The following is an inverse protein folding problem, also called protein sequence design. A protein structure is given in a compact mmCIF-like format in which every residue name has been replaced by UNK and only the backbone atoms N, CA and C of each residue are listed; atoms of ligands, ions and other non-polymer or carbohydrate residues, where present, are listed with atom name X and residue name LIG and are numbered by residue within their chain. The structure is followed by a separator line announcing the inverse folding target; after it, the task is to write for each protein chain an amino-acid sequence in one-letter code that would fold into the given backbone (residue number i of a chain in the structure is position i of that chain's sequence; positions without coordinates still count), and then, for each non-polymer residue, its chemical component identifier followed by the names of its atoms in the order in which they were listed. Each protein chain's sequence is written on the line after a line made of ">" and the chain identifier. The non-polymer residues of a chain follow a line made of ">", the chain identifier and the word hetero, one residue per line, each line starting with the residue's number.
data_IF_415886002806
#
_entry.id   IF_415886002806
#
_cell.length_a   1.000
_cell.length_b   1.000
_cell.length_c   1.000
_cell.angle_alpha   90.00
_cell.angle_beta   90.00
_cell.angle_gamma   90.00
#
_symmetry.space_group_name_H-M   'P 1'
#
loop_
_entity.id
_entity.type
_entity.pdbx_description
1 polymer ?
#
# COMPACT_ATOMS: atom_id res chain seq x y z
N UNK A 1 -44.46 61.39 20.19
CA UNK A 1 -43.07 60.75 20.78
C UNK A 1 -43.45 58.88 20.28
N UNK A 2 -42.84 58.10 19.92
CA UNK A 2 -42.92 56.54 19.73
C UNK A 2 -42.98 56.45 18.55
N UNK A 3 -41.83 55.98 17.84
CA UNK A 3 -41.61 54.85 16.84
C UNK A 3 -41.57 54.03 17.10
N UNK A 4 -42.36 52.75 16.34
CA UNK A 4 -42.42 51.52 17.05
C UNK A 4 -40.55 50.92 16.38
N UNK A 5 -39.92 50.01 17.63
CA UNK A 5 -38.91 49.25 17.54
C UNK A 5 -39.55 48.09 17.56
N UNK A 6 -39.57 47.13 16.53
CA UNK A 6 -40.10 45.84 16.50
C UNK A 6 -39.92 44.99 15.38
N UNK A 7 -38.36 44.89 15.10
CA UNK A 7 -37.74 44.18 13.67
C UNK A 7 -36.52 43.52 14.63
N UNK A 8 -36.11 43.82 15.58
CA UNK A 8 -34.32 43.40 15.94
C UNK A 8 -34.80 41.48 16.86
N UNK A 9 -35.75 41.06 17.47
CA UNK A 9 -35.91 40.04 18.48
C UNK A 9 -35.83 38.86 17.59
N UNK A 10 -37.02 38.90 16.49
CA UNK A 10 -37.38 37.14 15.47
C UNK A 10 -35.84 36.50 14.54
N UNK A 11 -34.63 37.82 14.34
CA UNK A 11 -33.90 37.81 13.71
C UNK A 11 -32.34 36.69 14.07
N UNK A 12 -32.36 36.97 15.23
CA UNK A 12 -31.43 36.20 16.45
C UNK A 12 -31.88 34.81 16.05
N UNK A 13 -32.90 34.39 17.00
CA UNK A 13 -33.10 32.54 16.56
C UNK A 13 -33.46 31.99 15.63
N UNK A 14 -33.63 32.76 14.44
CA UNK A 14 -33.27 32.12 13.15
C UNK A 14 -31.47 32.04 12.23
N UNK A 15 -31.40 32.96 13.14
CA UNK A 15 -29.73 32.87 12.92
C UNK A 15 -28.76 31.62 13.45
N UNK A 16 -29.01 31.78 14.82
CA UNK A 16 -28.86 31.20 15.77
C UNK A 16 -29.15 29.36 15.35
N UNK A 17 -30.65 29.17 14.99
CA UNK A 17 -30.60 27.86 14.21
C UNK A 17 -29.77 27.61 13.12
N UNK A 18 -29.77 28.41 12.47
CA UNK A 18 -28.95 28.12 11.24
C UNK A 18 -27.81 27.84 11.04
N UNK A 19 -26.86 28.60 12.08
CA UNK A 19 -25.63 28.51 12.48
C UNK A 19 -24.91 26.59 12.97
N UNK A 20 -25.97 26.71 14.12
CA UNK A 20 -26.65 25.48 14.65
C UNK A 20 -26.50 24.43 13.33
N UNK A 21 -27.16 24.41 12.64
CA UNK A 21 -26.84 23.61 11.33
C UNK A 21 -25.79 23.59 10.68
N UNK A 22 -25.13 24.89 10.19
CA UNK A 22 -23.87 24.72 9.73
C UNK A 22 -22.90 23.92 10.48
N UNK A 23 -22.75 24.20 12.12
CA UNK A 23 -21.82 23.62 12.65
C UNK A 23 -21.85 22.34 12.34
N UNK A 24 -23.21 21.62 12.30
CA UNK A 24 -23.07 19.98 12.33
C UNK A 24 -23.06 19.68 10.91
N UNK A 25 -23.53 20.31 10.08
CA UNK A 25 -23.00 19.77 8.45
C UNK A 25 -21.33 19.94 8.58
N UNK A 26 -20.77 21.01 9.13
CA UNK A 26 -19.09 21.14 9.00
C UNK A 26 -18.62 19.93 9.57
N UNK A 27 -19.57 19.74 10.95
CA UNK A 27 -18.64 18.42 11.73
C UNK A 27 -18.84 17.29 11.10
N UNK A 28 -20.13 16.27 10.81
CA UNK A 28 -19.92 15.65 9.98
C UNK A 28 -19.32 15.41 8.37
N UNK A 29 -19.47 16.66 7.85
CA UNK A 29 -18.39 16.36 6.61
C UNK A 29 -17.41 16.49 7.25
N UNK A 30 -16.32 17.04 7.92
CA UNK A 30 -15.29 16.93 8.72
C UNK A 30 -14.59 15.68 9.27
N UNK A 31 -15.25 14.95 9.83
CA UNK A 31 -15.22 13.80 10.72
C UNK A 31 -15.19 12.70 9.52
N UNK A 32 -16.05 12.49 8.26
CA UNK A 32 -16.41 11.60 7.00
C UNK A 32 -14.63 11.81 6.42
N UNK A 33 -14.22 12.94 5.92
CA UNK A 33 -12.82 13.22 5.55
C UNK A 33 -11.81 12.83 6.47
N UNK A 34 -11.97 13.27 7.89
CA UNK A 34 -11.12 12.55 8.66
C UNK A 34 -10.48 11.25 8.77
N UNK A 35 -12.54 10.37 8.49
CA UNK A 35 -11.81 9.36 8.89
C UNK A 35 -11.20 8.47 7.78
N UNK A 36 -12.00 8.57 6.63
CA UNK A 36 -12.02 8.16 5.23
C UNK A 36 -10.40 7.92 4.80
N UNK A 37 -10.17 9.40 4.77
CA UNK A 37 -8.60 10.22 4.10
C UNK A 37 -7.49 9.95 5.36
N UNK A 38 -7.41 9.71 6.47
CA UNK A 38 -6.62 9.66 7.28
C UNK A 38 -7.09 8.51 8.23
N UNK A 39 -7.99 8.39 9.20
CA UNK A 39 -7.35 7.06 10.37
C UNK A 39 -8.04 5.80 10.19
N UNK A 40 -8.64 5.95 8.88
CA UNK A 40 -9.16 4.28 8.33
C UNK A 40 -7.90 3.41 8.00
N UNK A 41 -6.87 3.78 7.79
CA UNK A 41 -5.43 3.34 7.49
C UNK A 41 -4.85 3.14 8.97
N UNK A 42 -4.66 3.87 9.78
CA UNK A 42 -4.46 3.25 11.13
C UNK A 42 -5.29 2.49 11.77
N UNK A 43 -6.26 2.28 11.35
CA UNK A 43 -7.63 1.30 12.21
C UNK A 43 -7.88 0.09 11.33
N UNK A 44 -6.78 -0.20 10.29
CA UNK A 44 -6.92 -1.36 9.52
C UNK A 44 -5.29 -2.02 9.24
N UNK A 45 -4.17 -0.66 9.76
CA UNK A 45 -3.25 -1.41 9.74
C UNK A 45 -2.31 -1.77 11.44
N UNK A 46 -3.24 -1.03 12.26
CA UNK A 46 -2.70 -1.41 13.70
C UNK A 46 -3.32 -2.88 14.06
N UNK A 47 -3.79 -3.50 13.30
CA UNK A 47 -3.85 -4.65 13.62
C UNK A 47 -3.57 -5.72 13.11
N UNK A 48 -1.93 -5.57 12.10
CA UNK A 48 -0.78 -6.11 11.63
C UNK A 48 0.00 -6.07 12.87
N UNK A 49 0.21 -7.52 12.94
CA UNK A 49 1.63 -7.71 13.74
C UNK A 49 2.66 -8.31 12.90
N UNK A 50 3.81 -8.45 13.59
CA UNK A 50 5.15 -8.83 12.57
C UNK A 50 4.82 -10.63 12.91
N UNK A 51 4.72 -11.30 11.84
CA UNK A 51 5.15 -12.90 12.35
C UNK A 51 6.41 -13.13 13.23
N UNK A 52 6.14 -14.38 14.05
CA UNK A 52 7.29 -14.74 15.05
C UNK A 52 8.12 -15.64 14.22
N UNK A 53 9.26 -16.01 14.23
CA UNK A 53 10.11 -17.02 13.25
C UNK A 53 10.20 -17.94 14.14
N UNK A 54 10.11 -19.09 13.94
CA UNK A 54 10.15 -20.53 14.94
C UNK A 54 11.89 -20.64 14.99
N UNK A 55 12.08 -20.91 16.29
CA UNK A 55 13.38 -21.09 16.36
C UNK A 55 14.15 -22.67 15.91
N UNK A 56 15.21 -22.77 14.92
CA UNK A 56 15.80 -24.01 14.57
C UNK A 56 15.29 -25.23 15.18
N UNK A 57 14.87 -26.25 14.99
CA UNK A 57 14.40 -27.62 15.85
C UNK A 57 15.33 -28.73 16.44
N UNK A 58 16.77 -28.26 15.99
CA UNK A 58 17.92 -28.63 16.85
C UNK A 58 18.83 -27.61 17.94
N UNK A 59 17.88 -26.67 18.68
CA UNK A 59 18.30 -26.01 19.60
C UNK A 59 17.98 -26.35 20.54
N UNK A 60 18.67 -27.28 21.45
CA UNK A 60 18.96 -28.25 22.46
C UNK A 60 19.76 -26.96 23.19
N UNK A 61 19.82 -26.94 24.36
CA UNK A 61 20.26 -25.82 25.25
C UNK A 61 21.03 -25.24 25.25
N UNK A 62 21.64 -24.95 23.90
CA UNK A 62 22.10 -24.10 23.64
C UNK A 62 22.51 -22.45 23.80
N UNK A 63 22.97 -21.77 24.79
CA UNK A 63 23.08 -20.38 24.59
C UNK A 63 23.48 -19.45 24.07
N UNK A 64 23.08 -19.53 22.86
CA UNK A 64 23.51 -18.70 21.36
C UNK A 64 22.83 -17.33 21.68
N UNK A 65 23.46 -16.24 21.51
CA UNK A 65 22.17 -15.12 21.34
C UNK A 65 21.63 -15.02 20.19
N UNK A 66 20.10 -14.45 20.29
CA UNK A 66 18.91 -15.14 19.20
C UNK A 66 19.71 -13.93 17.47
N UNK A 67 19.08 -14.89 16.93
CA UNK A 67 19.71 -14.54 15.35
C UNK A 67 19.15 -13.04 15.60
N UNK A 68 20.01 -11.89 14.54
CA UNK A 68 19.02 -10.81 14.35
C UNK A 68 17.65 -10.38 13.52
N UNK A 69 16.61 -10.76 13.96
CA UNK A 69 15.30 -10.35 13.12
C UNK A 69 15.62 -9.72 11.96
N UNK A 70 15.25 -9.61 11.04
CA UNK A 70 15.22 -8.48 10.22
C UNK A 70 13.31 -8.39 10.07
N UNK A 71 13.03 -7.04 10.07
CA UNK A 71 11.69 -7.04 9.66
C UNK A 71 11.94 -6.14 8.25
N UNK A 72 11.35 -6.72 7.41
CA UNK A 72 10.67 -6.34 5.98
C UNK A 72 9.35 -6.11 5.44
N UNK A 73 9.02 -4.97 4.47
CA UNK A 73 7.73 -5.24 4.38
C UNK A 73 8.00 -5.14 2.52
N UNK A 74 7.20 -6.28 1.44
CA UNK A 74 7.36 -6.53 0.46
C UNK A 74 5.74 -6.13 0.06
N UNK A 75 5.62 -4.64 -1.05
CA UNK A 75 5.17 -4.51 -1.89
C UNK A 75 5.02 -4.81 -3.08
N UNK A 76 3.88 -4.55 -3.84
CA UNK A 76 4.02 -5.13 -5.36
C UNK A 76 2.53 -4.01 -5.90
N UNK A 77 2.84 -4.73 -7.49
CA UNK A 77 1.85 -3.72 -8.14
C UNK A 77 1.35 -1.93 -8.08
N UNK A 78 2.13 -1.69 -7.96
CA UNK A 78 1.78 -0.06 -7.41
C UNK A 78 0.94 0.85 -8.27
N UNK A 79 1.15 0.16 -9.68
CA UNK A 79 0.75 0.97 -10.74
C UNK A 79 0.54 2.60 -10.57
N UNK A 80 1.85 3.36 -10.01
CA UNK A 80 1.74 5.14 -10.22
C UNK A 80 1.09 5.64 -12.07
N UNK A 81 -0.17 6.10 -12.10
CA UNK A 81 -0.75 6.70 -13.25
C UNK A 81 0.10 7.22 -13.91
N UNK A 82 0.87 7.22 -15.43
CA UNK A 82 1.42 7.98 -15.88
C UNK A 82 0.42 9.13 -16.42
N UNK A 83 0.80 9.80 -17.49
CA UNK A 83 0.65 11.17 -17.97
C UNK A 83 -0.36 10.06 -19.26
N UNK A 84 -0.57 9.63 -19.63
CA UNK A 84 -0.93 8.89 -20.77
C UNK A 84 -2.12 8.43 -21.07
N UNK A 85 -3.18 7.58 -20.17
CA UNK A 85 -3.98 6.90 -20.12
C UNK A 85 -4.51 7.63 -18.43
N UNK A 86 -3.87 8.02 -17.45
CA UNK A 86 -4.50 8.24 -15.89
C UNK A 86 -5.38 9.61 -15.95
N UNK A 87 -6.27 8.89 -15.45
CA UNK A 87 -7.30 10.19 -15.13
C UNK A 87 -6.98 11.51 -13.89
N UNK A 88 -7.01 12.37 -13.77
CA UNK A 88 -6.74 12.92 -12.95
C UNK A 88 -7.25 12.86 -11.57
N UNK A 89 -8.37 12.65 -11.57
CA UNK A 89 -9.03 12.12 -10.16
C UNK A 89 -9.02 11.01 -9.36
N UNK A 90 -8.26 10.24 -10.72
CA UNK A 90 -8.00 8.43 -10.39
C UNK A 90 -6.46 8.33 -9.68
N UNK A 91 -5.97 9.39 -10.39
CA UNK A 91 -4.69 9.54 -10.16
C UNK A 91 -4.17 10.43 -9.19
N UNK A 92 -5.06 11.22 -8.51
CA UNK A 92 -5.17 11.95 -6.84
C UNK A 92 -5.15 11.05 -6.06
N UNK A 93 -6.59 10.02 -6.08
CA UNK A 93 -7.29 8.86 -5.10
C UNK A 93 -6.30 7.86 -4.76
N UNK A 94 -5.61 7.28 -6.02
CA UNK A 94 -4.27 6.31 -6.18
C UNK A 94 -3.45 6.72 -5.04
N UNK A 95 -3.15 7.71 -5.87
CA UNK A 95 -1.60 8.44 -4.98
C UNK A 95 -1.90 8.82 -3.79
N UNK A 96 -2.89 9.20 -3.57
CA UNK A 96 -3.65 9.62 -1.79
C UNK A 96 -3.48 8.54 -1.28
N UNK A 97 -3.95 7.77 -1.74
CA UNK A 97 -4.17 6.42 -0.95
C UNK A 97 -2.63 5.45 -0.91
N UNK A 98 -1.88 5.43 -1.81
CA UNK A 98 -0.86 4.99 -2.02
C UNK A 98 0.01 5.52 -0.37
N UNK A 99 0.28 6.71 -0.44
CA UNK A 99 0.94 7.56 0.03
C UNK A 99 0.35 7.37 1.75
N UNK A 100 -0.75 7.48 1.83
CA UNK A 100 -1.20 6.96 3.46
C UNK A 100 -1.18 5.92 3.81
N UNK A 101 -1.38 4.68 2.76
CA UNK A 101 -0.85 3.52 3.26
C UNK A 101 0.58 2.97 3.78
N UNK A 102 1.33 3.73 3.03
CA UNK A 102 2.50 3.55 2.74
C UNK A 102 3.29 4.36 4.39
N UNK A 103 3.03 5.60 4.52
CA UNK A 103 3.38 6.58 5.77
C UNK A 103 2.90 5.74 6.73
N UNK A 104 1.57 5.13 6.48
CA UNK A 104 1.07 4.60 8.39
C UNK A 104 2.00 3.64 8.49
N UNK A 105 1.84 2.64 7.09
CA UNK A 105 2.70 1.81 7.31
C UNK A 105 4.21 1.59 8.19
N UNK A 106 4.90 2.42 7.68
CA UNK A 106 6.42 2.75 8.04
C UNK A 106 6.70 3.50 9.49
N UNK A 107 5.03 4.39 10.16
CA UNK A 107 5.09 4.82 11.52
C UNK A 107 4.43 3.76 12.49
N UNK A 108 3.66 2.74 12.01
CA UNK A 108 3.46 1.47 13.28
C UNK A 108 3.81 0.34 13.18
N UNK A 109 4.59 0.01 11.67
CA UNK A 109 4.89 -1.29 12.20
C UNK A 109 6.55 -1.13 12.23
N UNK A 110 7.26 -0.25 11.56
CA UNK A 110 8.43 0.52 11.44
C UNK A 110 9.61 -0.93 10.90
N UNK A 111 9.33 -0.88 9.48
CA UNK A 111 10.08 -1.89 8.87
C UNK A 111 11.59 -1.27 8.56
N UNK A 112 12.84 -2.10 8.65
CA UNK A 112 14.10 -2.31 8.11
C UNK A 112 14.04 -1.95 6.63
N UNK A 113 13.18 -2.98 6.00
CA UNK A 113 13.89 -2.79 4.29
C UNK A 113 11.82 -2.85 3.77
N UNK A 114 11.84 -2.27 2.69
CA UNK A 114 10.56 -2.50 2.23
C UNK A 114 11.36 -2.38 0.36
N UNK A 115 10.68 -3.67 -0.26
CA UNK A 115 10.47 -3.87 -1.04
C UNK A 115 9.60 -3.69 -2.04
N UNK A 116 9.31 -3.30 -3.41
CA UNK A 116 8.27 -3.12 -4.48
C UNK A 116 8.50 -4.22 -5.47
N UNK A 117 7.28 -5.25 -5.46
CA UNK A 117 7.88 -6.05 -6.54
C UNK A 117 7.18 -5.94 -7.56
N UNK A 118 7.71 -5.09 -8.95
CA UNK A 118 7.78 -4.90 -9.75
C UNK A 118 6.01 -3.72 -10.07
N UNK A 119 5.80 -3.71 -11.84
CA UNK A 119 4.62 -2.44 -11.90
C UNK A 119 4.46 -1.28 -10.91
N UNK A 120 5.59 -1.03 -10.60
CA UNK A 120 6.21 0.70 -10.25
C UNK A 120 5.17 1.15 -10.18
N UNK A 121 5.30 1.90 -12.00
CA UNK A 121 4.79 2.94 -12.73
C UNK A 121 3.86 1.61 -13.61
N UNK A 122 2.62 2.85 -14.21
CA UNK A 122 1.57 2.03 -14.77
C UNK A 122 1.66 2.07 -16.27
N UNK A 123 2.66 3.24 -16.89
CA UNK A 123 3.02 3.46 -17.78
C UNK A 123 4.54 3.81 -18.06
N UNK A 124 5.59 3.14 -17.57
CA UNK A 124 6.69 3.19 -17.37
C UNK A 124 7.16 2.96 -18.66
N UNK A 125 7.10 1.98 -19.25
CA UNK A 125 7.19 1.39 -20.59
C UNK A 125 6.78 2.36 -21.94
N UNK A 126 5.82 3.40 -21.69
CA UNK A 126 5.63 4.09 -23.02
C UNK A 126 6.10 5.72 -22.36
N UNK A 127 6.59 5.77 -21.20
CA UNK A 127 6.72 7.47 -21.13
C UNK A 127 8.26 7.69 -21.29
N UNK A 128 7.63 8.97 -21.53
CA UNK A 128 8.76 9.89 -22.66
C UNK A 128 10.03 10.03 -21.44
N UNK A 129 11.59 11.06 -21.78
CA UNK A 129 12.01 11.09 -20.88
C UNK A 129 11.14 12.21 -19.69
N UNK A 130 10.78 12.93 -19.86
CA UNK A 130 10.31 13.94 -18.59
C UNK A 130 9.42 13.06 -17.95
N UNK A 131 8.30 12.61 -18.69
CA UNK A 131 7.05 12.17 -18.22
C UNK A 131 7.90 11.11 -17.10
N UNK A 132 8.97 10.20 -17.58
CA UNK A 132 9.51 9.33 -16.45
C UNK A 132 10.04 9.97 -15.36
N UNK A 133 10.92 11.13 -15.54
CA UNK A 133 11.42 12.09 -14.40
C UNK A 133 9.97 12.59 -13.44
N UNK A 134 8.86 13.30 -13.75
CA UNK A 134 7.78 13.36 -13.40
C UNK A 134 7.31 12.27 -12.02
N UNK A 135 7.30 11.35 -12.88
CA UNK A 135 6.74 9.91 -12.29
C UNK A 135 7.03 9.66 -11.33
N UNK A 136 8.91 9.42 -11.34
CA UNK A 136 10.02 9.50 -10.56
C UNK A 136 9.69 10.46 -9.11
N UNK A 137 9.36 11.46 -9.36
CA UNK A 137 9.63 12.64 -8.55
C UNK A 137 8.07 12.23 -7.50
N UNK A 138 7.06 11.91 -8.30
CA UNK A 138 5.79 11.50 -7.32
C UNK A 138 6.21 10.35 -6.50
N UNK A 139 7.18 9.51 -7.11
CA UNK A 139 7.17 8.05 -6.25
C UNK A 139 8.17 8.46 -5.19
N UNK A 140 8.83 9.18 -5.31
CA UNK A 140 10.10 9.33 -4.72
C UNK A 140 9.22 10.27 -3.13
N UNK A 141 8.05 11.08 -3.24
CA UNK A 141 7.59 11.93 -2.35
C UNK A 141 6.39 11.27 -2.06
N UNK A 142 5.99 10.27 -2.26
CA UNK A 142 4.58 9.11 -1.84
C UNK A 142 5.62 8.24 -0.95
N UNK A 143 6.42 7.49 -1.56
CA UNK A 143 7.47 6.37 -0.71
C UNK A 143 8.79 6.89 -0.14
N UNK A 144 8.37 8.40 0.57
CA UNK A 144 9.75 8.67 1.22
C UNK A 144 9.76 8.14 2.48
N UNK A 145 11.03 8.05 3.08
CA UNK A 145 11.00 6.96 4.12
C UNK A 145 12.16 7.92 4.64
N UNK A 146 12.44 7.61 6.07
CA UNK A 146 14.02 7.76 6.62
C UNK A 146 14.90 6.78 6.61
N UNK A 147 15.68 7.72 6.69
CA UNK A 147 17.43 6.96 6.22
C UNK A 147 17.71 5.64 6.97
N UNK A 148 16.74 5.13 7.94
CA UNK A 148 17.33 3.86 8.48
C UNK A 148 16.40 3.05 7.55
N UNK A 149 15.63 3.07 7.00
CA UNK A 149 14.86 2.21 5.89
C UNK A 149 15.36 1.95 4.74
N UNK A 150 15.69 0.98 3.98
CA UNK A 150 15.72 0.67 3.10
C UNK A 150 15.09 0.59 2.01
N UNK A 151 14.90 0.88 0.37
CA UNK A 151 13.38 0.67 -0.26
C UNK A 151 14.28 0.36 -1.67
N UNK A 152 13.85 -0.75 -1.64
CA UNK A 152 14.55 -1.41 -3.52
C UNK A 152 13.10 -1.75 -3.58
N UNK A 153 13.23 -1.67 -5.61
CA UNK A 153 12.01 -1.98 -6.27
C UNK A 153 12.95 -2.98 -7.43
N UNK A 154 12.36 -4.03 -7.89
CA UNK A 154 12.47 -4.60 -9.19
C UNK A 154 11.24 -4.08 -10.21
N UNK A 155 11.64 -4.37 -11.66
CA UNK A 155 11.04 -3.68 -12.35
C UNK A 155 9.71 -5.06 -12.71
N UNK A 156 8.98 -4.61 -13.46
CA UNK A 156 7.75 -5.38 -13.89
C UNK A 156 8.07 -5.17 -15.31
N UNK A 157 6.91 -5.31 -16.09
CA UNK A 157 6.41 -5.57 -17.80
C UNK A 157 5.63 -3.66 -17.99
N UNK A 158 5.80 -3.57 -17.21
CA UNK A 158 4.78 -1.93 -16.70
C UNK A 158 5.84 -0.94 -16.78
N UNK A 159 6.95 -1.30 -16.11
CA UNK A 159 8.21 -0.62 -15.94
C UNK A 159 8.86 -0.49 -17.43
N UNK A 160 9.30 -1.42 -18.07
CA UNK A 160 10.28 -1.81 -18.82
C UNK A 160 10.07 -2.70 -20.51
N UNK A 161 8.19 -2.85 -20.38
CA UNK A 161 7.94 -4.23 -21.31
C UNK A 161 8.26 -5.42 -21.24
N UNK A 162 7.16 -6.34 -21.65
CA UNK A 162 7.68 -7.60 -21.88
C UNK A 162 8.79 -7.83 -22.40
N UNK A 163 9.42 -9.38 -22.57
CA UNK A 163 10.42 -9.82 -23.48
C UNK A 163 10.61 -9.06 -24.91
N UNK A 164 9.90 -9.65 -25.60
CA UNK A 164 10.20 -9.06 -26.89
C UNK A 164 9.81 -7.97 -27.55
N UNK A 165 9.45 -6.37 -26.28
CA UNK A 165 9.44 -5.00 -26.58
C UNK A 165 10.11 -4.49 -25.38
N UNK A 166 10.95 -5.45 -24.57
CA UNK A 166 11.79 -4.70 -23.99
C UNK A 166 13.11 -4.11 -24.50
N UNK A 167 14.25 -3.03 -23.38
CA UNK A 167 14.86 -2.64 -24.60
C UNK A 167 16.12 -2.01 -23.20
N UNK A 168 17.28 -2.20 -23.39
CA UNK A 168 18.39 -2.18 -22.74
C UNK A 168 18.33 0.02 -22.33
N UNK A 169 17.34 0.57 -22.91
CA UNK A 169 17.16 2.06 -21.92
C UNK A 169 16.04 2.02 -21.07
N UNK A 170 15.47 1.15 -21.38
CA UNK A 170 14.33 1.15 -20.38
C UNK A 170 14.69 0.23 -19.19
N UNK A 171 15.48 -0.48 -19.49
CA UNK A 171 15.97 -1.21 -18.38
C UNK A 171 16.99 -0.51 -17.13
N UNK A 172 18.01 -0.11 -18.02
CA UNK A 172 19.27 1.05 -17.20
C UNK A 172 18.70 1.94 -16.88
N UNK A 173 17.07 2.62 -17.51
CA UNK A 173 16.32 3.49 -16.72
C UNK A 173 15.92 3.43 -15.41
N UNK A 174 15.55 2.44 -15.50
CA UNK A 174 14.79 2.08 -13.68
C UNK A 174 16.00 1.27 -13.06
N UNK A 175 16.75 0.73 -13.39
CA UNK A 175 18.09 0.46 -12.28
C UNK A 175 18.65 1.64 -12.48
N UNK A 176 19.41 2.76 -13.02
CA UNK A 176 19.59 4.19 -12.39
C UNK A 176 19.15 4.44 -10.50
N UNK A 177 17.42 4.17 -11.34
CA UNK A 177 16.83 4.81 -9.93
C UNK A 177 16.03 4.01 -8.81
N UNK A 178 16.02 2.66 -8.96
CA UNK A 178 15.85 1.71 -8.09
C UNK A 178 16.58 0.69 -7.52
N UNK A 179 17.55 -0.46 -8.45
CA UNK A 179 18.14 -1.46 -8.65
C UNK A 179 19.61 -1.21 -9.17
N UNK A 180 20.01 -0.16 -8.18
CA UNK A 180 21.67 0.00 -8.87
C UNK A 180 22.74 -1.38 -8.36
N UNK A 181 22.09 -2.29 -7.51
CA UNK A 181 22.89 -3.71 -6.88
C UNK A 181 21.69 -4.30 -7.30
N UNK A 182 22.28 -5.92 -8.40
CA UNK A 182 21.02 -7.07 -8.48
C UNK A 182 21.28 -7.56 -7.01
N UNK A 183 22.60 -7.99 -6.24
CA UNK A 183 22.51 -8.94 -4.62
C UNK A 183 22.81 -7.59 -3.28
N UNK A 184 21.71 -7.60 -3.19
CA UNK A 184 21.43 -6.98 -1.42
C UNK A 184 22.25 -7.73 0.03
N UNK A 185 22.79 -7.18 0.56
CA UNK A 185 22.96 -8.04 1.99
C UNK A 185 22.61 -7.25 3.04
N UNK A 186 21.83 -7.51 3.99
CA UNK A 186 21.26 -7.43 5.62
C UNK A 186 21.35 -8.19 6.29
N UNK A 187 22.04 -7.92 7.41
CA UNK A 187 21.69 -9.03 8.50
C UNK A 187 22.17 -10.22 8.26
N UNK A 188 22.62 -10.66 7.24
CA UNK A 188 23.30 -11.49 7.24
C UNK A 188 22.49 -12.68 6.45
N UNK A 189 21.27 -11.34 5.32
CA UNK A 189 20.81 -12.20 4.81
C UNK A 189 21.05 -11.95 3.12
N UNK A 190 20.90 -12.54 2.18
CA UNK A 190 21.18 -12.33 0.56
C UNK A 190 19.71 -12.33 0.06
N UNK A 191 19.70 -10.80 -0.73
CA UNK A 191 18.16 -10.41 -1.70
C UNK A 191 18.82 -10.31 -2.98
N UNK A 192 18.52 -11.65 -3.84
CA UNK A 192 18.68 -11.09 -5.50
C UNK A 192 17.35 -10.80 -5.76
N UNK A 193 17.60 -9.60 -6.70
CA UNK A 193 16.76 -8.85 -7.50
C UNK A 193 16.76 -9.00 -9.08
N UNK A 194 15.74 -9.98 -9.73
CA UNK A 194 15.90 -10.46 -10.74
C UNK A 194 14.72 -9.57 -11.30
N UNK A 195 14.91 -9.22 -13.12
CA UNK A 195 14.34 -8.86 -14.04
C UNK A 195 13.08 -10.04 -14.89
N UNK A 196 12.64 -10.69 -14.14
CA UNK A 196 12.07 -11.94 -14.95
C UNK A 196 11.51 -11.73 -16.04
N UNK A 197 11.63 -10.48 -16.64
CA UNK A 197 10.92 -10.20 -18.39
C UNK A 197 12.65 -10.62 -18.84
N UNK A 198 13.40 -10.62 -18.64
CA UNK A 198 14.78 -11.06 -18.90
C UNK A 198 14.93 -12.66 -18.91
N UNK A 199 14.13 -13.54 -18.60
CA UNK A 199 14.45 -14.90 -18.04
C UNK A 199 13.25 -15.65 -18.75
N UNK A 200 13.05 -15.12 -20.19
CA UNK A 200 12.47 -16.06 -21.37
C UNK A 200 13.25 -17.13 -21.67
N UNK A 201 14.95 -17.35 -21.24
CA UNK A 201 15.27 -19.11 -22.04
C UNK A 201 15.90 -18.87 -23.03
N UNK A 202 15.40 -17.59 -24.01
CA UNK A 202 15.15 -17.62 -25.71
C UNK A 202 16.72 -17.45 -26.21
N UNK A 203 18.39 -17.36 -25.73
CA UNK A 203 19.13 -16.83 -25.70
C UNK A 203 19.08 -15.08 -26.38
N UNK A 204 18.42 -14.76 -26.03
CA UNK A 204 18.44 -13.14 -26.16
C UNK A 204 19.77 -12.27 -25.88
N UNK A 205 19.95 -11.13 -26.09
CA UNK A 205 21.33 -10.73 -25.78
C UNK A 205 21.22 -9.69 -24.69
N UNK A 206 19.80 -9.68 -23.77
CA UNK A 206 19.47 -8.88 -22.57
C UNK A 206 19.24 -10.07 -22.10
N UNK A 207 18.73 -10.96 -22.46
CA UNK A 207 18.35 -12.07 -21.64
C UNK A 207 19.89 -13.16 -20.98
N UNK A 208 20.44 -13.33 -22.07
CA UNK A 208 21.63 -14.34 -21.64
C UNK A 208 22.52 -13.39 -20.89
N UNK A 209 22.28 -11.74 -20.61
CA UNK A 209 23.22 -10.94 -20.16
C UNK A 209 22.53 -10.62 -18.15
N UNK A 210 21.31 -10.96 -18.10
CA UNK A 210 20.89 -11.05 -16.93
C UNK A 210 21.23 -12.58 -16.45
N UNK A 211 20.99 -13.67 -17.34
CA UNK A 211 21.67 -14.79 -16.52
C UNK A 211 23.03 -14.84 -16.09
N UNK A 212 23.62 -14.29 -17.37
CA UNK A 212 25.31 -14.32 -16.62
C UNK A 212 25.62 -13.72 -15.88
N UNK A 213 24.73 -12.47 -15.23
CA UNK A 213 24.81 -11.64 -13.99
C UNK A 213 24.40 -12.52 -12.25
N UNK A 214 23.35 -13.27 -12.95
CA UNK A 214 22.74 -14.06 -11.62
C UNK A 214 23.34 -15.17 -11.53
N UNK A 215 24.40 -15.72 -12.96
CA UNK A 215 25.07 -16.68 -12.52
C UNK A 215 26.26 -16.72 -11.94
N UNK A 216 27.12 -15.10 -12.11
CA UNK A 216 28.37 -14.83 -11.59
C UNK A 216 27.75 -14.98 -9.73
N UNK A 217 26.85 -13.93 -9.29
CA UNK A 217 26.15 -14.19 -8.21
C UNK A 217 25.43 -15.17 -7.29
N UNK A 218 25.50 -16.28 -8.04
CA UNK A 218 25.19 -17.59 -7.61
C UNK A 218 26.67 -17.93 -7.53
N UNK A 219 27.92 -18.03 -8.14
CA UNK A 219 29.11 -18.48 -7.99
C UNK A 219 29.50 -18.00 -6.38
N UNK A 220 29.17 -16.80 -6.50
CA UNK A 220 29.77 -16.05 -5.07
C UNK A 220 29.21 -16.02 -4.21
N UNK A 221 27.80 -16.40 -3.89
CA UNK A 221 27.25 -17.17 -2.76
C UNK A 221 27.45 -18.28 -2.57
N UNK A 222 28.00 -19.49 -3.35
CA UNK A 222 27.64 -20.74 -3.40
C UNK A 222 29.25 -21.31 -3.18
N UNK A 223 30.54 -20.95 -3.07
CA UNK A 223 31.67 -20.59 -2.76
C UNK A 223 32.41 -22.33 -3.41
N UNK A 224 31.90 -23.44 -3.30
CA UNK A 224 32.24 -24.56 -4.55
C UNK A 224 31.39 -25.44 -4.59
N UNK A 225 30.35 -25.36 -5.88
CA UNK A 225 29.40 -27.12 -6.27
C UNK A 225 28.68 -26.54 -7.59
N UNK A 226 29.51 -26.62 -8.18
CA UNK A 226 29.17 -26.75 -9.65
C UNK A 226 27.58 -27.29 -9.79
N UNK A 227 26.64 -25.82 -10.91
CA UNK A 227 25.39 -26.03 -11.12
C UNK A 227 24.48 -27.49 -10.96
N UNK A 228 23.52 -27.11 -10.09
CA UNK A 228 22.27 -27.22 -10.18
C UNK A 228 21.10 -26.62 -9.65
N UNK A 229 20.58 -25.56 -10.83
CA UNK A 229 19.52 -24.73 -10.11
C UNK A 229 19.77 -23.73 -9.22
N UNK A 230 21.23 -22.55 -9.76
CA UNK A 230 21.84 -21.58 -9.38
C UNK A 230 21.98 -21.06 -7.87
N UNK A 231 20.72 -20.91 -7.23
CA UNK A 231 21.29 -20.22 -6.00
C UNK A 231 20.27 -21.17 -4.80
N UNK A 232 19.43 -22.11 -5.25
CA UNK A 232 18.43 -22.55 -4.07
C UNK A 232 17.93 -22.02 -3.15
N UNK A 233 17.19 -20.58 -3.49
CA UNK A 233 16.69 -19.84 -2.60
C UNK A 233 15.85 -20.26 -1.61
N UNK A 234 15.52 -19.76 -0.51
CA UNK A 234 14.36 -21.07 0.68
C UNK A 234 13.29 -19.85 0.22
N UNK A 235 13.27 -18.83 -0.54
CA UNK A 235 12.10 -17.93 -0.56
C UNK A 235 11.82 -17.14 -2.14
N UNK A 236 10.79 -17.40 -2.73
CA UNK A 236 10.75 -16.57 -3.39
C UNK A 236 9.28 -15.69 -3.32
N UNK A 237 9.63 -14.14 -4.02
CA UNK A 237 8.35 -13.32 -3.82
C UNK A 237 7.96 -12.70 -4.98
N UNK A 238 7.22 -12.82 -5.51
CA UNK A 238 6.48 -12.03 -7.60
C UNK A 238 5.58 -11.34 -6.83
N UNK A 239 5.18 -10.30 -7.78
CA UNK A 239 3.97 -9.68 -8.45
C UNK A 239 2.96 -9.99 -9.19
N UNK A 240 2.82 -8.78 -10.39
CA UNK A 240 1.90 -9.37 -11.16
C UNK A 240 0.17 -9.80 -11.20
N UNK A 241 0.54 -10.66 -10.35
CA UNK A 241 -0.96 -11.52 -10.55
C UNK A 241 -2.23 -10.81 -9.45
N UNK A 242 -1.63 -9.54 -9.16
CA UNK A 242 -2.23 -8.42 -8.04
C UNK A 242 -3.28 -9.48 -7.31
N UNK A 243 -2.89 -10.60 -6.58
CA UNK A 243 -3.32 -11.52 -6.02
C UNK A 243 -2.53 -12.04 -5.06
N UNK A 244 -3.13 -12.48 -3.76
CA UNK A 244 -1.83 -13.51 -3.01
C UNK A 244 -1.95 -15.01 -3.47
N UNK A 245 -1.03 -15.39 -3.88
CA UNK A 245 -0.91 -16.98 -4.45
C UNK A 245 0.30 -17.85 -3.72
N UNK A 246 0.18 -18.70 -3.56
CA UNK A 246 1.01 -19.47 -2.56
C UNK A 246 1.38 -21.33 -3.83
N UNK A 247 2.75 -20.60 -4.16
CA UNK A 247 3.32 -22.04 -5.01
C UNK A 247 4.25 -22.75 -4.20
N UNK A 248 4.53 -24.14 -4.29
CA UNK A 248 5.09 -24.71 -3.89
C UNK A 248 6.36 -25.86 -5.00
N UNK A 249 7.32 -25.12 -5.20
CA UNK A 249 8.07 -25.93 -5.70
C UNK A 249 8.95 -27.23 -6.20
N UNK A 250 9.75 -27.50 -6.87
CA UNK A 250 10.92 -28.56 -6.79
C UNK A 250 11.17 -27.95 -5.56
N UNK A 251 12.13 -29.09 -4.71
CA UNK A 251 12.66 -28.91 -3.49
C UNK A 251 12.07 -27.90 -2.18
N UNK A 252 11.23 -28.02 -2.31
CA UNK A 252 10.34 -27.18 -1.26
C UNK A 252 10.45 -26.06 -0.81
N UNK A 253 10.87 -25.05 -2.23
CA UNK A 253 10.73 -23.60 -1.90
C UNK A 253 9.47 -23.28 -2.41
N UNK A 254 8.99 -22.25 -1.39
CA UNK A 254 7.92 -21.89 -1.37
C UNK A 254 8.31 -19.99 -2.50
N UNK A 255 7.05 -19.76 -3.36
CA UNK A 255 6.92 -18.77 -3.63
C UNK A 255 5.64 -17.89 -3.42
N UNK A 256 5.45 -16.71 -2.59
CA UNK A 256 4.29 -16.07 -2.60
C UNK A 256 4.48 -15.05 -3.84
N UNK A 257 3.19 -14.82 -4.42
CA UNK A 257 3.16 -14.03 -4.94
C UNK A 257 2.61 -12.64 -3.98
N UNK A 258 3.42 -11.42 -3.80
CA UNK A 258 2.51 -10.42 -3.01
C UNK A 258 1.00 -9.90 -4.25
N UNK A 259 0.56 -9.45 -3.16
CA UNK A 259 -1.08 -8.63 -3.70
C UNK A 259 -0.72 -7.08 -4.32
N UNK A 260 -1.06 -6.81 -4.88
CA UNK A 260 -1.46 -5.43 -5.67
C UNK A 260 -1.06 -4.08 -4.07
N UNK A 261 -0.52 -2.99 -3.73
CA UNK A 261 -0.50 -2.14 -3.13
C UNK A 261 -1.81 -1.34 -3.52
N UNK A 262 -2.02 -1.01 -4.31
CA UNK A 262 -3.18 0.14 -5.11
C UNK A 262 -4.43 0.00 -5.22
N UNK A 263 -5.60 0.54 -4.56
CA UNK A 263 -6.75 0.44 -4.95
C UNK A 263 -7.46 0.20 -6.69
N UNK A 264 -6.33 0.33 -7.35
CA UNK A 264 -6.36 0.56 -8.97
C UNK A 264 -6.55 -1.03 -9.54
N UNK A 265 -6.07 -1.74 -9.04
CA UNK A 265 -5.98 -3.11 -9.50
C UNK A 265 -7.14 -3.96 -8.61
N UNK A 266 -7.73 -4.00 -7.37
CA UNK A 266 -7.68 -4.19 -6.58
C UNK A 266 -9.14 -3.87 -5.22
N UNK A 267 -10.21 -3.87 -4.99
CA UNK A 267 -10.59 -3.23 -3.78
C UNK A 267 -10.07 -3.22 -2.65
N UNK A 268 -9.28 -4.67 -2.37
CA UNK A 268 -9.05 -5.15 -1.02
C UNK A 268 -7.69 -5.06 -1.07
N UNK A 269 -6.71 -3.99 -1.86
CA UNK A 269 -5.36 -4.05 -1.37
C UNK A 269 -4.29 -4.70 -0.38
N UNK A 270 -3.28 -5.14 -0.30
CA UNK A 270 -2.51 -5.66 0.52
C UNK A 270 -0.95 -5.48 0.61
N UNK A 271 -0.41 -5.76 1.82
CA UNK A 271 1.05 -6.16 1.66
C UNK A 271 1.67 -7.30 2.32
N UNK A 272 2.70 -8.08 2.16
CA UNK A 272 3.34 -8.82 2.87
C UNK A 272 4.71 -8.05 3.92
N UNK A 273 4.22 -8.64 5.21
CA UNK A 273 5.89 -8.49 6.03
C UNK A 273 6.35 -9.68 6.57
N UNK A 274 7.52 -9.51 6.29
CA UNK A 274 8.30 -10.58 6.68
C UNK A 274 9.11 -10.62 7.99
N UNK A 275 9.58 -11.57 8.94
CA UNK A 275 10.36 -11.46 10.00
C UNK A 275 11.28 -12.69 9.59
N UNK A 276 12.83 -12.24 8.61
CA UNK A 276 13.62 -13.26 8.36
C UNK A 276 14.91 -13.02 9.35
N UNK A 277 15.52 -13.94 9.39
CA UNK A 277 16.75 -14.25 10.15
C UNK A 277 17.76 -15.46 8.70
N UNK A 278 19.05 -15.15 8.83
CA UNK A 278 19.52 -16.14 7.69
C UNK A 278 19.20 -17.66 7.86
N UNK A 279 18.43 -18.07 8.43
CA UNK A 279 17.98 -19.22 8.50
C UNK A 279 16.61 -19.96 8.27
N UNK A 280 15.87 -18.93 8.86
CA UNK A 280 14.28 -18.85 8.67
C UNK A 280 13.80 -17.39 8.63
N UNK A 281 12.38 -17.96 8.07
CA UNK A 281 11.53 -17.11 7.76
C UNK A 281 9.89 -17.11 8.45
N UNK A 282 9.17 -16.00 8.37
CA UNK A 282 7.80 -16.21 8.87
C UNK A 282 7.03 -14.58 7.95
N UNK A 283 6.09 -15.13 7.11
CA UNK A 283 5.17 -14.44 6.19
C UNK A 283 4.01 -13.92 6.82
N UNK A 284 3.71 -12.77 7.19
CA UNK A 284 1.67 -12.85 7.02
C UNK A 284 1.67 -11.00 6.69
N UNK A 285 0.08 -11.70 6.06
CA UNK A 285 -0.70 -10.82 5.27
C UNK A 285 -1.15 -9.68 5.98
N UNK A 286 -0.44 -8.48 5.42
CA UNK A 286 -1.59 -7.29 5.96
C UNK A 286 -2.14 -6.47 5.12
N UNK A 287 -3.72 -6.19 5.56
CA UNK A 287 -4.77 -5.60 4.29
C UNK A 287 -4.50 -4.09 4.84
N UNK A 288 -4.73 -3.51 3.63
CA UNK A 288 -5.36 -2.21 4.02
C UNK A 288 -6.80 -1.47 3.70
N UNK A 289 -7.21 -0.36 3.87
CA UNK A 289 -9.03 -0.76 3.57
C UNK A 289 -9.05 -1.01 2.90
N UNK A 290 -10.68 -1.16 2.81
CA UNK A 290 -11.19 -1.37 1.10
C UNK A 290 -11.66 -0.02 0.25
N UNK A 291 -11.54 0.12 -1.14
CA UNK A 291 -12.02 1.27 -1.38
C UNK A 291 -13.45 1.33 -1.14
N UNK A 292 -14.26 -0.15 -1.41
CA UNK A 292 -15.70 0.54 -1.29
C UNK A 292 -16.15 1.12 0.42
N UNK A 293 -15.38 0.06 1.61
CA UNK A 293 -15.74 0.86 2.36
C UNK A 293 -15.26 1.84 2.51
N UNK A 294 -14.76 2.89 2.05
CA UNK A 294 -14.59 4.18 2.17
C UNK A 294 -15.51 5.02 0.80
N UNK A 295 -15.95 4.52 0.12
CA UNK A 295 -17.07 5.01 -0.47
C UNK A 295 -18.27 4.87 -0.19
N UNK A 296 -18.21 3.76 0.63
CA UNK A 296 -20.09 3.40 1.35
C UNK A 296 -19.56 4.77 2.37
N UNK A 297 -18.49 4.73 3.46
CA UNK A 297 -19.16 5.58 4.46
C UNK A 297 -19.04 7.12 4.11
N UNK A 298 -18.61 7.29 2.59
CA UNK A 298 -18.81 8.66 2.08
C UNK A 298 -20.53 8.95 1.94
N UNK A 299 -21.18 7.74 1.17
CA UNK A 299 -22.21 7.61 0.99
C UNK A 299 -23.21 7.78 2.28
N UNK A 300 -22.48 7.31 3.34
CA UNK A 300 -23.60 7.30 4.80
C UNK A 300 -23.54 8.28 5.09
N UNK A 301 -22.36 9.10 4.89
CA UNK A 301 -21.98 10.41 5.89
C UNK A 301 -22.94 11.45 4.42
N UNK A 302 -23.00 10.96 3.34
CA UNK A 302 -24.02 12.06 2.32
C UNK A 302 -25.30 12.21 2.89
N UNK A 303 -25.20 10.59 3.00
CA UNK A 303 -26.71 10.26 3.76
C UNK A 303 -27.64 11.35 4.69
N UNK A 304 -26.67 10.93 5.89
CA UNK A 304 -26.76 12.39 6.71
C UNK A 304 -26.99 13.65 6.93
N UNK A 305 -25.84 13.81 6.02
CA UNK A 305 -26.10 15.64 5.49
C UNK A 305 -27.45 16.02 5.58
N UNK A 306 -28.10 14.96 4.25
CA UNK A 306 -29.39 15.05 3.79
C UNK A 306 -30.45 14.92 4.48
N UNK A 307 -30.23 14.43 5.61
CA UNK A 307 -31.40 14.49 6.66
C UNK A 307 -31.38 15.30 7.99
N UNK A 308 -30.05 15.64 7.76
CA UNK A 308 -29.60 16.11 9.08
C UNK A 308 -30.62 17.78 8.35
N UNK A 309 -30.22 18.06 7.08
CA UNK A 309 -31.09 19.30 6.34
C UNK A 309 -32.50 19.00 5.95
N UNK A 310 -33.04 18.48 6.15
CA UNK A 310 -34.41 17.76 5.91
C UNK A 310 -35.36 18.03 7.23
N UNK A 311 -34.64 17.45 8.41
CA UNK A 311 -35.09 17.70 9.46
C UNK A 311 -35.27 19.16 10.01
N UNK A 312 -34.07 19.63 9.68
CA UNK A 312 -33.92 21.08 9.79
C UNK A 312 -35.06 22.04 9.17
N UNK A 313 -35.11 21.75 7.73
CA UNK A 313 -36.27 22.66 7.03
C UNK A 313 -37.52 22.45 7.07
N UNK A 314 -37.44 20.82 8.33
CA UNK A 314 -39.38 20.54 9.14
C UNK A 314 -40.16 19.91 8.02
N UNK A 315 -39.08 18.97 6.86
CA UNK A 315 -39.94 18.39 5.88
C UNK A 315 -39.78 17.14 6.82
N UNK A 316 -39.07 16.60 7.80
CA UNK A 316 -38.79 15.08 8.58
C UNK A 316 -39.43 16.05 10.22
N UNK A 317 -39.89 14.89 11.18
CA UNK A 317 -39.66 15.49 12.16
C UNK A 317 -38.61 14.69 13.07
N UNK A 318 -37.74 15.36 13.56
CA UNK A 318 -36.47 14.73 14.43
C UNK A 318 -36.63 13.38 15.05
N UNK A 319 -35.85 12.33 15.21
CA UNK A 319 -36.15 11.18 15.54
C UNK A 319 -36.08 11.39 17.09
N UNK A 320 -35.51 12.36 17.39
CA UNK A 320 -35.15 12.80 19.05
C UNK A 320 -36.73 13.32 19.30
N UNK A 321 -37.35 13.84 18.73
CA UNK A 321 -38.94 14.28 19.33
C UNK A 321 -39.96 12.91 19.61
N UNK A 322 -39.91 12.22 18.70
CA UNK A 322 -41.02 10.97 18.62
C UNK A 322 -40.17 10.02 20.39
N UNK A 323 -39.07 9.92 20.15
CA UNK A 323 -38.24 9.24 21.56
C UNK A 323 -38.92 9.20 22.45
N UNK A 324 -38.23 10.81 22.66
CA UNK A 324 -39.36 11.84 23.72
C UNK A 324 -40.74 11.56 23.96
N UNK A 325 -41.13 11.61 23.03
CA UNK A 325 -42.49 11.39 23.16
C UNK A 325 -42.80 10.00 23.56
N UNK A 326 -42.48 9.24 23.09
CA UNK A 326 -42.69 7.53 23.61
C UNK A 326 -42.34 7.39 25.07
N UNK A 327 -41.25 8.20 25.65
CA UNK A 327 -41.08 7.85 27.16
C UNK A 327 -41.72 8.75 27.75
N UNK A 328 -42.27 10.24 27.59
CA UNK A 328 -43.20 10.43 28.35
C UNK A 328 -44.63 10.14 28.21
N UNK A 329 -44.82 9.37 27.51
CA UNK A 329 -46.07 7.98 27.60
C UNK A 329 -46.15 7.36 28.66
N UNK A 330 -44.94 6.78 28.99
CA UNK A 330 -44.65 5.94 30.11
C UNK A 330 -44.36 6.38 31.33
N UNK A 331 -43.88 7.60 31.30
CA UNK A 331 -43.84 8.19 32.94
C UNK A 331 -45.55 8.74 33.31
N UNK A 332 -46.53 8.48 32.69
CA UNK A 332 -47.46 8.97 33.01
C UNK A 332 -49.12 7.60 33.55
N UNK A 333 -48.00 6.53 33.58
CA UNK A 333 -49.03 5.56 33.97
C UNK A 333 -48.39 5.15 35.65
#
# INVERSE_FOLDING_TARGET
>A
MAARLGTRRQHLPLLKRRGVLLLKLMAVTFAALLFCEFLIYYVVIFRCNWPEVKPPADSDGGQEAPEPVLRAMFLADTHLLGALRGHWLDKLRREWQMERAFQTALWLLQPEVAFILGDVFDEGKWSSPQAWADDVGRFRRMFRHPPRVQLRAVAGNHDVSFHYQMNTYKIKRFERVFNPERLFSWKGINFVMANSMALEGDGCAICSGEEAELMEISRRLNCSRELLWWFRPRLVLSGHTHSACEVLHGAGVLEVSVPSFSWRNRNNPSFIMGSLTPTEYALAKCYLPCEDTVLITYCVAAGALVLLTLVHVGLLTSPLRFGWNLLRKFKTT
#
